data_IF_900795141167
#
_entry.id   IF_900795141167
#
_cell.length_a   1.000
_cell.length_b   1.000
_cell.length_c   1.000
_cell.angle_alpha   90.00
_cell.angle_beta   90.00
_cell.angle_gamma   90.00
#
_symmetry.space_group_name_H-M   'P 1'
#
loop_
_entity.id
_entity.type
_entity.pdbx_description
1 polymer ?
#
# COMPACT_ATOMS: atom_id res chain seq x y z
N UNK A 1 11.84 12.64 -8.39
CA UNK A 1 10.45 11.87 -7.73
C UNK A 1 10.20 10.53 -8.76
N UNK A 2 10.26 9.25 -8.39
CA UNK A 2 10.61 8.35 -8.85
C UNK A 2 9.30 7.66 -10.09
N UNK A 3 8.47 8.47 -10.33
CA UNK A 3 7.17 8.19 -11.09
C UNK A 3 7.60 8.37 -12.79
N UNK A 4 8.64 9.30 -12.50
CA UNK A 4 9.12 9.62 -14.24
C UNK A 4 9.92 8.47 -15.05
N UNK A 5 10.45 7.40 -14.28
CA UNK A 5 11.40 6.48 -15.04
C UNK A 5 10.24 5.70 -15.72
N UNK A 6 9.26 5.54 -14.42
CA UNK A 6 8.10 4.35 -15.01
C UNK A 6 7.01 4.87 -16.14
N UNK A 7 6.65 6.53 -16.18
CA UNK A 7 6.13 6.71 -17.09
C UNK A 7 6.97 6.65 -18.33
N UNK A 8 8.31 7.10 -18.45
CA UNK A 8 8.94 6.58 -19.54
C UNK A 8 8.92 4.94 -19.93
N UNK A 9 9.07 4.07 -19.35
CA UNK A 9 8.76 2.87 -19.81
C UNK A 9 7.36 2.26 -20.38
N UNK A 10 6.26 2.92 -19.26
CA UNK A 10 5.00 2.65 -20.27
C UNK A 10 4.77 3.71 -21.99
N UNK A 11 5.60 4.73 -21.90
CA UNK A 11 5.59 5.35 -22.98
C UNK A 11 6.16 4.46 -24.27
N UNK A 12 6.85 3.75 -23.58
CA UNK A 12 8.15 3.12 -24.71
C UNK A 12 7.61 1.26 -25.01
N UNK A 13 6.44 1.43 -24.44
CA UNK A 13 5.90 0.28 -24.33
C UNK A 13 6.70 -0.70 -23.40
N UNK A 14 7.21 -0.56 -22.53
CA UNK A 14 8.01 -1.65 -21.82
C UNK A 14 7.19 -2.06 -20.75
N UNK A 15 8.29 -3.28 -20.67
CA UNK A 15 7.05 -4.32 -18.90
C UNK A 15 7.48 -3.58 -17.59
N UNK A 16 6.76 -3.33 -16.59
CA UNK A 16 6.75 -2.63 -15.31
C UNK A 16 6.94 -4.02 -14.44
N UNK A 17 7.98 -4.32 -13.90
CA UNK A 17 8.11 -5.38 -12.94
C UNK A 17 7.18 -4.54 -11.61
N UNK A 18 6.48 -5.26 -11.12
CA UNK A 18 5.94 -5.28 -9.19
C UNK A 18 6.72 -5.98 -8.51
N UNK A 19 6.78 -5.50 -7.22
CA UNK A 19 7.29 -6.48 -6.70
C UNK A 19 6.09 -7.62 -5.92
N UNK A 20 6.34 -8.79 -5.27
CA UNK A 20 5.62 -9.48 -4.79
C UNK A 20 4.81 -10.02 -3.52
N UNK A 21 4.34 -11.04 -2.74
CA UNK A 21 3.58 -10.91 -1.88
C UNK A 21 4.13 -10.78 -0.34
N UNK A 22 4.16 -9.13 0.09
CA UNK A 22 4.73 -9.20 1.19
C UNK A 22 4.19 -9.86 2.57
N UNK A 23 3.22 -10.14 2.50
CA UNK A 23 2.73 -10.81 3.81
C UNK A 23 3.33 -12.60 4.05
N UNK A 24 3.48 -12.95 2.73
CA UNK A 24 4.01 -13.95 2.50
C UNK A 24 5.77 -14.88 2.69
N UNK A 25 6.20 -13.42 2.23
CA UNK A 25 7.27 -13.36 2.60
C UNK A 25 7.79 -12.72 4.37
N UNK A 26 7.34 -11.91 4.99
CA UNK A 26 7.10 -11.44 6.15
C UNK A 26 7.08 -13.20 7.11
N UNK A 27 5.93 -13.96 6.49
CA UNK A 27 5.17 -15.28 7.29
C UNK A 27 6.56 -16.50 7.11
N UNK A 28 6.98 -16.20 5.85
CA UNK A 28 8.26 -17.30 5.15
C UNK A 28 9.53 -16.67 6.50
N UNK A 29 9.81 -15.81 6.59
CA UNK A 29 11.04 -14.84 7.36
C UNK A 29 10.59 -14.95 9.08
N UNK A 30 9.48 -15.84 9.26
CA UNK A 30 9.31 -15.81 10.93
C UNK A 30 8.70 -14.38 11.46
N UNK A 31 7.86 -13.73 10.75
CA UNK A 31 7.13 -12.64 11.39
C UNK A 31 5.79 -13.42 11.91
N UNK A 32 5.34 -12.52 13.20
CA UNK A 32 4.18 -13.43 13.77
C UNK A 32 3.28 -12.55 12.92
N UNK A 33 1.75 -12.91 12.43
CA UNK A 33 0.51 -12.49 11.45
C UNK A 33 -0.51 -11.94 12.86
N UNK A 34 -0.62 -10.84 12.73
CA UNK A 34 -1.57 -10.05 13.51
C UNK A 34 -3.40 -10.68 13.07
N UNK A 35 -3.89 -11.38 14.03
CA UNK A 35 -5.50 -11.76 13.64
C UNK A 35 -6.34 -10.96 12.90
N UNK A 36 -6.17 -9.95 13.13
CA UNK A 36 -7.21 -8.59 12.09
C UNK A 36 -6.70 -7.65 11.63
N UNK A 37 -5.08 -7.74 11.74
CA UNK A 37 -4.76 -6.75 10.48
C UNK A 37 -2.85 -7.76 9.60
N UNK A 38 -3.48 -8.74 9.88
CA UNK A 38 -2.66 -9.69 8.86
C UNK A 38 -0.98 -9.33 9.33
N UNK A 39 -0.06 -9.08 8.45
CA UNK A 39 0.82 -8.62 8.34
C UNK A 39 1.13 -6.52 8.39
N UNK A 40 0.01 -6.09 8.44
CA UNK A 40 0.12 -4.48 8.18
C UNK A 40 1.06 -3.88 9.77
N UNK A 41 0.56 -4.76 10.78
CA UNK A 41 1.48 -4.26 11.94
C UNK A 41 2.80 -4.41 12.02
N UNK A 42 3.52 -5.57 10.98
CA UNK A 42 4.89 -5.46 10.77
C UNK A 42 5.45 -4.26 10.37
N UNK A 43 4.79 -3.62 9.98
CA UNK A 43 5.65 -2.30 9.62
C UNK A 43 6.22 -1.43 11.24
N UNK A 44 5.30 -1.47 11.82
CA UNK A 44 5.52 -1.18 13.33
C UNK A 44 6.42 -2.02 14.03
N UNK A 45 6.01 -3.34 14.39
CA UNK A 45 6.84 -3.99 15.31
C UNK A 45 7.90 -4.98 14.66
N UNK A 46 7.91 -4.95 13.61
CA UNK A 46 9.09 -5.35 12.59
C UNK A 46 10.08 -4.58 11.53
N UNK A 47 9.91 -3.37 11.53
CA UNK A 47 10.08 -2.36 10.54
C UNK A 47 11.42 -2.99 9.71
N UNK A 48 12.59 -3.87 10.44
CA UNK A 48 13.75 -4.25 9.90
C UNK A 48 13.45 -5.15 8.84
N UNK A 49 12.78 -6.12 9.37
CA UNK A 49 12.03 -7.82 8.55
C UNK A 49 11.05 -6.83 7.17
N UNK A 50 10.44 -5.94 7.19
CA UNK A 50 9.89 -5.50 6.28
C UNK A 50 10.46 -4.52 5.23
N UNK A 51 11.60 -3.48 5.91
CA UNK A 51 12.47 -3.07 4.93
C UNK A 51 13.40 -4.09 4.18
N UNK A 52 14.06 -5.60 4.97
CA UNK A 52 14.65 -6.37 4.32
C UNK A 52 13.84 -6.94 2.91
N UNK A 53 12.74 -7.11 3.08
CA UNK A 53 11.53 -7.93 2.02
C UNK A 53 11.93 -7.08 1.10
N UNK A 54 11.27 -5.53 1.10
CA UNK A 54 11.61 -4.41 0.07
C UNK A 54 12.79 -4.39 -0.46
N UNK A 55 14.18 -4.56 -0.09
CA UNK A 55 15.60 -4.68 -0.33
C UNK A 55 15.43 -5.94 -1.41
N UNK A 56 15.26 -7.17 -0.92
CA UNK A 56 15.35 -8.20 -1.63
C UNK A 56 14.58 -8.10 -2.52
N UNK A 57 13.51 -7.97 -2.83
CA UNK A 57 12.53 -7.45 -4.25
C UNK A 57 13.29 -6.30 -4.82
N UNK A 58 13.40 -5.33 -4.55
CA UNK A 58 13.92 -4.43 -5.72
C UNK A 58 15.50 -5.10 -6.32
N UNK A 59 16.23 -5.49 -4.88
CA UNK A 59 17.52 -6.26 -5.46
C UNK A 59 17.14 -7.38 -6.79
N UNK A 60 16.13 -8.22 -6.69
CA UNK A 60 15.48 -8.82 -7.61
C UNK A 60 15.22 -8.18 -9.31
N UNK A 61 14.86 -7.03 -9.01
CA UNK A 61 14.25 -6.51 -10.22
C UNK A 61 13.36 -5.69 -10.58
N UNK A 62 12.46 -5.31 -9.53
CA UNK A 62 11.45 -4.92 -8.97
C UNK A 62 11.52 -2.98 -9.57
N UNK A 63 10.67 -3.13 -10.40
CA UNK A 63 10.70 -1.07 -10.54
C UNK A 63 9.55 -0.30 -9.97
N UNK A 64 8.32 -1.07 -9.03
CA UNK A 64 7.59 -0.64 -8.17
C UNK A 64 7.73 -1.46 -7.21
N UNK A 65 7.54 -0.93 -5.96
CA UNK A 65 7.88 -1.69 -4.72
C UNK A 65 6.18 -0.96 -3.84
N UNK A 66 5.35 -1.58 -3.35
CA UNK A 66 3.89 -1.71 -2.74
C UNK A 66 3.97 -1.80 -1.00
N UNK A 67 3.85 -0.44 -0.57
CA UNK A 67 3.84 -0.46 0.66
C UNK A 67 2.30 -1.37 1.62
N UNK A 68 3.24 -1.73 2.75
CA UNK A 68 2.75 -2.88 3.61
C UNK A 68 1.41 -2.42 4.19
N UNK A 69 0.47 -1.44 3.76
CA UNK A 69 -0.87 -0.69 3.90
C UNK A 69 -2.09 -1.66 3.52
N UNK A 70 -1.78 -2.69 2.92
CA UNK A 70 -3.15 -3.70 2.31
C UNK A 70 -4.06 -3.58 3.28
N UNK A 71 -3.72 -4.25 4.69
CA UNK A 71 -4.87 -4.19 5.93
C UNK A 71 -4.66 -3.56 6.81
N UNK A 72 -4.53 -2.59 6.40
CA UNK A 72 -4.20 -1.26 7.14
C UNK A 72 -5.19 -0.27 7.24
N UNK A 73 -5.77 -0.76 6.35
CA UNK A 73 -7.02 0.17 5.87
C UNK A 73 -8.10 1.04 6.81
N UNK A 74 -8.31 2.55 6.93
CA UNK A 74 -9.09 3.05 7.76
C UNK A 74 -10.43 2.25 8.63
N UNK A 75 -10.96 1.76 7.97
CA UNK A 75 -11.88 0.68 7.77
C UNK A 75 -11.86 -0.45 8.82
N UNK A 76 -10.95 -0.85 8.36
CA UNK A 76 -10.43 -2.04 9.12
C UNK A 76 -10.08 -2.30 10.66
N UNK A 77 -9.43 -1.29 10.56
CA UNK A 77 -8.52 -0.52 11.96
C UNK A 77 -9.63 0.36 13.24
N UNK A 78 -10.74 0.73 12.62
CA UNK A 78 -11.66 1.33 13.47
C UNK A 78 -12.09 0.20 13.94
N UNK A 79 -12.70 -1.15 12.93
CA UNK A 79 -13.31 -2.07 12.76
C UNK A 79 -12.69 -2.77 14.51
N UNK A 80 -11.37 -2.74 14.62
CA UNK A 80 -10.49 -3.56 15.48
C UNK A 80 -10.02 -2.83 16.58
N UNK A 81 -10.58 -1.30 16.64
CA UNK A 81 -10.11 -0.25 17.81
C UNK A 81 -8.96 0.12 18.11
N UNK A 82 -7.72 0.17 16.41
CA UNK A 82 -6.85 0.61 15.87
C UNK A 82 -6.92 2.24 15.63
N UNK A 83 -7.72 3.13 15.42
CA UNK A 83 -8.76 4.37 15.17
C UNK A 83 -7.56 5.29 15.51
N UNK A 84 -6.50 5.36 16.41
CA UNK A 84 -5.74 6.48 17.15
C UNK A 84 -4.20 6.06 16.77
N UNK A 85 -4.01 4.95 15.66
CA UNK A 85 -3.16 4.38 15.02
C UNK A 85 -3.11 4.47 13.52
N UNK A 86 -4.05 4.85 12.84
CA UNK A 86 -4.66 4.43 11.28
C UNK A 86 -3.17 5.73 10.60
N UNK A 87 -2.75 6.80 10.95
CA UNK A 87 -1.88 7.72 10.18
C UNK A 87 -0.92 6.85 10.67
N UNK A 88 -0.03 6.75 11.86
CA UNK A 88 0.92 5.98 11.97
C UNK A 88 1.04 5.31 11.51
N UNK A 89 0.50 3.78 11.02
CA UNK A 89 0.80 3.12 10.75
C UNK A 89 0.83 2.64 8.99
N UNK A 90 0.01 3.44 9.10
CA UNK A 90 0.28 3.57 6.71
C UNK A 90 1.37 4.62 6.76
N UNK A 91 1.83 5.56 8.08
CA UNK A 91 2.93 6.42 7.54
C UNK A 91 3.99 6.04 7.91
N UNK A 92 3.93 4.96 8.95
CA UNK A 92 5.88 3.85 9.20
C UNK A 92 5.78 3.08 7.83
N UNK A 93 4.97 2.41 7.39
CA UNK A 93 4.77 1.47 6.11
C UNK A 93 5.51 2.29 5.10
N UNK A 94 5.09 3.30 4.69
CA UNK A 94 5.73 4.13 3.38
C UNK A 94 7.39 4.68 4.01
N UNK A 95 7.68 4.91 5.34
CA UNK A 95 8.67 5.37 5.78
C UNK A 95 9.87 4.42 5.82
N UNK A 96 9.59 3.06 6.24
CA UNK A 96 10.16 1.66 6.00
C UNK A 96 10.54 1.61 4.41
N UNK A 97 9.52 1.30 3.13
CA UNK A 97 9.64 1.63 2.04
C UNK A 97 10.88 2.32 1.29
N UNK A 98 10.49 3.52 1.80
CA UNK A 98 11.51 4.69 1.40
C UNK A 98 13.14 4.33 1.96
N UNK A 99 13.04 4.09 2.98
CA UNK A 99 14.43 3.56 3.62
C UNK A 99 15.09 2.61 2.55
N UNK A 100 14.17 1.19 2.19
CA UNK A 100 14.48 0.21 1.12
C UNK A 100 14.90 1.12 0.31
N UNK A 101 14.59 1.75 -0.49
CA UNK A 101 14.97 2.41 -2.40
C UNK A 101 16.40 3.17 -1.38
N UNK A 102 16.29 4.27 -0.61
CA UNK A 102 17.19 4.33 -0.34
C UNK A 102 18.59 3.81 -0.10
N UNK A 103 18.53 2.61 0.56
CA UNK A 103 19.29 1.58 0.94
C UNK A 103 19.90 0.70 -0.51
N UNK A 104 19.12 0.61 -1.71
CA UNK A 104 19.35 -0.34 -2.46
C UNK A 104 19.82 1.00 -3.85
N UNK A 105 20.18 2.15 -3.29
CA UNK A 105 20.31 2.76 -4.71
C UNK A 105 19.66 2.91 -6.04
N UNK A 106 18.47 2.47 -5.93
CA UNK A 106 18.08 1.53 -7.68
C UNK A 106 16.68 3.32 -7.27
N UNK A 107 16.29 3.15 -8.80
CA UNK A 107 15.31 3.63 -9.05
C UNK A 107 13.84 3.66 -9.27
N UNK A 108 13.72 2.42 -8.11
CA UNK A 108 12.66 1.81 -7.76
C UNK A 108 11.21 3.07 -7.62
N UNK A 109 9.79 3.03 -7.63
CA UNK A 109 9.04 3.70 -7.30
C UNK A 109 8.51 3.29 -6.10
N UNK A 110 7.61 3.97 -5.12
CA UNK A 110 6.91 3.33 -4.36
C UNK A 110 5.11 3.50 -4.66
N UNK A 111 4.63 2.63 -4.52
CA UNK A 111 3.43 2.54 -4.52
C UNK A 111 2.60 2.55 -3.16
N UNK A 112 1.93 3.32 -2.91
CA UNK A 112 0.34 3.53 -1.83
C UNK A 112 -0.53 1.82 -2.37
N UNK A 113 -0.23 1.14 -1.36
CA UNK A 113 -0.98 0.12 -1.62
C UNK A 113 -2.69 0.55 -0.79
N UNK A 114 -3.72 0.30 -1.68
CA UNK A 114 -5.15 0.82 -1.13
C UNK A 114 -5.56 -0.28 -1.23
N UNK A 115 -6.29 -1.23 -0.30
CA UNK A 115 -7.41 -2.60 -1.19
C UNK A 115 -8.68 -2.30 -0.27
N UNK A 116 -9.37 -2.77 -0.52
CA UNK A 116 -10.80 -3.47 0.25
C UNK A 116 -10.73 -4.73 1.45
N UNK A 117 -9.38 -4.81 2.06
CA UNK A 117 -9.39 -5.88 3.06
C UNK A 117 -10.11 -5.49 4.43
N UNK A 118 -11.10 -6.31 4.55
CA UNK A 118 -11.93 -5.90 5.68
C UNK A 118 -13.37 -6.52 5.80
N UNK A 119 -14.03 -6.72 6.28
CA UNK A 119 -15.46 -6.79 6.55
C UNK A 119 -16.11 -5.68 5.59
N UNK A 120 -15.99 -5.14 4.58
CA UNK A 120 -16.86 -3.67 3.75
C UNK A 120 -18.22 -3.92 3.76
N UNK A 121 -18.70 -5.56 3.09
CA UNK A 121 -19.98 -5.76 2.54
C UNK A 121 -21.05 -5.15 3.89
N UNK A 122 -20.26 -5.08 5.50
CA UNK A 122 -21.81 -4.91 6.10
C UNK A 122 -21.91 -3.63 6.32
N UNK A 123 -20.99 -2.33 5.80
CA UNK A 123 -21.10 -1.03 6.27
C UNK A 123 -21.93 -0.07 4.95
N UNK A 124 -21.71 -0.59 3.93
CA UNK A 124 -22.41 0.66 2.89
C UNK A 124 -21.61 1.29 2.10
N UNK A 125 -21.69 1.69 1.01
CA UNK A 125 -20.69 2.23 0.67
C UNK A 125 -20.60 3.53 1.18
N UNK A 126 -21.56 4.73 1.38
CA UNK A 126 -21.79 5.83 2.31
C UNK A 126 -20.45 5.47 3.16
N UNK A 127 -20.43 4.94 4.60
CA UNK A 127 -20.03 4.79 5.48
C UNK A 127 -18.29 4.62 5.26
N UNK A 128 -18.18 3.64 3.95
CA UNK A 128 -16.56 3.82 3.64
C UNK A 128 -15.87 4.48 2.63
N UNK A 129 -16.29 5.61 1.94
CA UNK A 129 -16.34 6.62 1.48
C UNK A 129 -15.11 7.45 2.28
N UNK A 130 -15.72 7.72 3.26
CA UNK A 130 -14.56 8.62 4.32
C UNK A 130 -13.30 7.39 4.85
N UNK A 131 -13.14 6.18 4.54
CA UNK A 131 -12.12 5.67 4.72
C UNK A 131 -10.82 5.48 3.66
N UNK A 132 -11.78 5.35 2.46
CA UNK A 132 -10.81 5.79 1.35
C UNK A 132 -9.97 7.06 1.02
N UNK A 133 -10.80 7.88 1.34
CA UNK A 133 -10.35 9.66 1.47
C UNK A 133 -9.32 9.29 1.97
N UNK A 134 -9.23 9.38 3.18
CA UNK A 134 -8.54 8.88 4.78
C UNK A 134 -7.29 8.44 4.28
N UNK A 135 -7.21 7.29 3.93
CA UNK A 135 -6.22 6.16 3.65
C UNK A 135 -5.58 6.94 2.45
N UNK A 136 -5.79 7.25 0.84
CA UNK A 136 -5.50 7.87 0.07
C UNK A 136 -4.51 9.50 0.23
N UNK A 137 -5.17 9.71 1.24
CA UNK A 137 -4.33 11.54 1.69
C UNK A 137 -3.71 10.73 2.23
N UNK A 138 -3.28 10.25 3.39
CA UNK A 138 -2.45 9.58 4.31
C UNK A 138 -1.07 9.06 3.49
N UNK A 139 -1.25 8.25 2.80
CA UNK A 139 -0.36 7.94 1.37
C UNK A 139 0.04 8.50 0.23
N UNK A 140 -0.25 9.56 0.09
CA UNK A 140 -0.12 10.89 -0.75
C UNK A 140 0.49 11.71 -0.02
N UNK A 141 0.37 12.13 0.96
CA UNK A 141 1.07 13.44 2.27
C UNK A 141 1.87 12.51 2.51
N UNK A 142 2.44 11.67 2.82
CA UNK A 142 3.30 10.87 3.06
C UNK A 142 4.39 10.54 1.90
N UNK A 143 4.52 10.66 0.98
CA UNK A 143 4.98 10.84 -0.37
C UNK A 143 5.25 9.66 -0.83
N UNK A 144 4.27 8.90 -1.30
CA UNK A 144 3.85 7.76 -2.33
C UNK A 144 4.12 8.39 -3.78
N UNK A 145 4.92 7.52 -4.36
CA UNK A 145 4.96 8.17 -6.03
C UNK A 145 3.67 7.42 -6.44
N UNK A 146 3.11 6.99 -7.01
CA UNK A 146 1.85 6.60 -7.03
C UNK A 146 0.91 5.92 -6.15
N UNK A 147 -0.31 5.56 -6.55
CA UNK A 147 -1.65 4.80 -5.93
C UNK A 147 -1.77 3.25 -6.70
N UNK A 148 -1.61 2.68 -5.95
CA UNK A 148 -2.40 1.08 -6.56
C UNK A 148 -3.61 0.63 -5.41
N UNK A 149 -4.83 0.27 -6.30
CA UNK A 149 -6.02 0.10 -5.93
C UNK A 149 -5.95 -1.76 -5.94
N UNK A 150 -5.32 -2.29 -5.25
CA UNK A 150 -5.20 -3.81 -5.14
C UNK A 150 -6.59 -4.11 -4.70
N UNK A 151 -6.51 -5.60 -4.72
CA UNK A 151 -7.64 -6.47 -4.53
C UNK A 151 -8.95 -6.29 -4.50
N UNK A 152 -9.55 -5.14 -5.92
CA UNK A 152 -10.22 -5.01 -5.94
C UNK A 152 -11.69 -5.71 -5.73
N UNK A 153 -12.99 -5.43 -4.83
CA UNK A 153 -14.22 -6.36 -4.84
C UNK A 153 -14.69 -6.68 -6.30
N UNK A 154 -15.24 -8.04 -6.29
CA UNK A 154 -16.38 -8.00 -7.23
C UNK A 154 -17.59 -6.94 -7.46
N UNK A 155 -17.62 -6.43 -6.23
CA UNK A 155 -18.85 -5.22 -6.01
C UNK A 155 -18.24 -4.36 -6.79
N UNK A 156 -19.44 -3.83 -7.83
CA UNK A 156 -19.00 -2.68 -8.89
C UNK A 156 -19.35 -1.35 -8.27
N UNK A 157 -19.81 -1.45 -7.18
CA UNK A 157 -20.33 -0.01 -5.90
C UNK A 157 -18.81 0.36 -5.16
N UNK A 158 -18.67 -0.69 -4.92
CA UNK A 158 -17.02 -0.49 -3.71
C UNK A 158 -16.59 0.18 -4.64
N UNK A 159 -16.01 -0.59 -6.02
CA UNK A 159 -14.96 -0.23 -6.96
C UNK A 159 -15.34 0.91 -7.81
N UNK A 160 -16.18 1.67 -7.38
CA UNK A 160 -16.78 3.31 -8.37
C UNK A 160 -16.59 3.88 -6.98
N UNK A 161 -16.70 3.36 -5.74
CA UNK A 161 -16.50 4.39 -4.59
C UNK A 161 -15.06 4.90 -4.23
N UNK A 162 -14.35 3.70 -4.63
CA UNK A 162 -12.63 3.91 -4.66
C UNK A 162 -12.13 4.99 -6.12
N UNK A 163 -12.67 4.59 -6.70
CA UNK A 163 -12.21 5.21 -8.36
C UNK A 163 -12.56 6.96 -7.82
N UNK A 164 -13.82 6.82 -7.49
CA UNK A 164 -14.62 8.55 -7.40
C UNK A 164 -13.59 8.98 -6.44
N UNK A 165 -13.03 8.51 -5.24
CA UNK A 165 -12.17 8.84 -3.96
C UNK A 165 -10.81 9.24 -4.57
N UNK A 166 -9.79 7.99 -5.45
CA UNK A 166 -8.90 8.10 -6.41
C UNK A 166 -8.72 9.50 -6.65
N UNK A 167 -9.87 10.12 -7.94
CA UNK A 167 -9.64 11.58 -8.12
C UNK A 167 -9.50 12.77 -7.30
N UNK A 168 -8.97 12.45 -6.10
CA UNK A 168 -9.16 13.69 -5.52
C UNK A 168 -7.39 13.50 -4.99
N UNK A 169 -6.41 12.60 -5.19
CA UNK A 169 -5.13 12.74 -4.98
C UNK A 169 -4.71 13.20 -6.45
N UNK A 170 -3.16 14.27 -6.14
CA UNK A 170 -2.90 14.42 -7.25
C UNK A 170 -1.45 13.30 -8.16
N UNK A 171 -1.54 12.43 -8.03
CA UNK A 171 -0.51 11.46 -8.36
C UNK A 171 -1.21 10.46 -9.05
N UNK A 172 -0.55 9.54 -10.40
CA UNK A 172 -1.21 8.46 -10.29
C UNK A 172 -1.65 7.12 -9.78
N UNK A 173 -2.86 6.62 -10.06
CA UNK A 173 -3.65 5.85 -9.88
C UNK A 173 -3.97 4.09 -10.51
N UNK A 174 -3.09 3.69 -10.08
CA UNK A 174 -3.40 2.25 -11.00
C UNK A 174 -4.21 1.30 -10.29
N UNK A 175 -4.91 0.60 -11.04
CA UNK A 175 -5.95 -0.82 -10.60
C UNK A 175 -6.06 -1.89 -11.31
#
# INVERSE_FOLDING_TARGET
MSYDPIKTKLENNKIIILDGGMGAELEKNGAEMDKHMWCGKCSVDHPELVRKVHEDYINAGADVITTNTYSTTPISMRQYGYEDSIEKFNQKSVKVAREAIENTNNKTALAGSVSTFGNFYKLGIKAMIPGFHEQLKILSDAGVDLIILEAMSSQADIVEAMLNCSTKVNIPVWL
#
